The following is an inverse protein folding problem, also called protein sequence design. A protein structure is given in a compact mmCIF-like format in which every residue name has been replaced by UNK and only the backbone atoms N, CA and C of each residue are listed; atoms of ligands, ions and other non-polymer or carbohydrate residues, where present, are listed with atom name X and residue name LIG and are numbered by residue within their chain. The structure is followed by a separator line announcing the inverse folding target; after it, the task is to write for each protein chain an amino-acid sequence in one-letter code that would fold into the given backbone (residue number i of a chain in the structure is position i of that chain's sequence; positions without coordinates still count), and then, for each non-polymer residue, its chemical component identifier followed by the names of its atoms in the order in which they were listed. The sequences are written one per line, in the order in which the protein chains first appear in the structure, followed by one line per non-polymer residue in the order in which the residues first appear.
data_IF_102725117615
#
_entry.id   IF_102725117615
#
_cell.length_a   1.000
_cell.length_b   1.000
_cell.length_c   1.000
_cell.angle_alpha   90.00
_cell.angle_beta   90.00
_cell.angle_gamma   90.00
#
_symmetry.space_group_name_H-M   'P 1'
#
loop_
_entity.id
_entity.type
_entity.pdbx_description
1 polymer ?
#
# COMPACT_ATOMS: atom_id res chain seq x y z
N UNK A 1 -43.50 -34.42 12.20
CA UNK A 1 -43.17 -34.20 13.92
C UNK A 1 -42.09 -33.04 13.33
N UNK A 2 -43.09 -31.81 13.54
CA UNK A 2 -42.21 -30.46 13.23
C UNK A 2 -41.24 -30.20 14.02
N UNK A 3 -39.64 -30.18 13.12
CA UNK A 3 -38.35 -29.29 14.38
C UNK A 3 -38.38 -28.06 13.95
N UNK A 4 -38.69 -27.12 14.29
CA UNK A 4 -38.53 -25.55 14.29
C UNK A 4 -37.24 -25.05 14.88
N UNK A 5 -36.70 -24.46 13.91
CA UNK A 5 -35.10 -23.85 14.00
C UNK A 5 -35.72 -22.50 13.80
N UNK A 6 -35.29 -22.00 15.30
CA UNK A 6 -35.00 -20.92 15.54
C UNK A 6 -33.74 -20.21 15.24
N UNK A 7 -33.57 -19.42 13.79
CA UNK A 7 -32.19 -18.62 13.82
C UNK A 7 -32.41 -16.96 14.88
N UNK A 8 -31.41 -17.12 15.34
CA UNK A 8 -30.44 -15.88 16.31
C UNK A 8 -29.69 -15.59 15.01
N UNK A 9 -30.40 -14.43 14.34
CA UNK A 9 -29.23 -13.56 13.41
C UNK A 9 -29.06 -12.15 14.40
N UNK A 10 -27.35 -12.51 15.27
CA UNK A 10 -27.40 -10.61 15.76
C UNK A 10 -25.78 -10.56 14.88
N UNK A 11 -26.45 -9.53 13.52
CA UNK A 11 -25.60 -8.85 13.03
C UNK A 11 -26.14 -7.40 13.09
N UNK A 12 -25.67 -6.05 13.85
CA UNK A 12 -25.70 -4.86 13.29
C UNK A 12 -24.63 -4.21 14.63
N UNK A 13 -23.87 -3.46 13.81
CA UNK A 13 -23.11 -1.91 14.04
C UNK A 13 -21.83 -2.01 15.30
N UNK A 14 -20.52 -2.19 14.90
CA UNK A 14 -19.26 -1.49 15.06
C UNK A 14 -19.55 -0.43 13.98
N UNK A 15 -19.26 0.50 13.78
CA UNK A 15 -18.36 1.48 13.71
C UNK A 15 -17.41 2.62 14.56
N UNK A 16 -16.32 2.46 14.12
CA UNK A 16 -15.63 3.35 14.99
C UNK A 16 -15.77 4.87 14.27
N UNK A 17 -15.67 5.45 15.79
CA UNK A 17 -15.80 6.69 16.03
C UNK A 17 -14.83 7.52 15.06
N UNK A 18 -15.28 8.13 13.65
CA UNK A 18 -14.45 9.54 13.18
C UNK A 18 -14.43 10.50 14.19
N UNK A 19 -13.38 11.05 14.61
CA UNK A 19 -12.36 12.31 15.13
C UNK A 19 -13.31 13.34 14.40
N UNK A 20 -14.30 13.54 14.31
CA UNK A 20 -14.64 14.96 14.42
C UNK A 20 -14.02 15.94 14.86
N UNK A 21 -12.99 16.12 14.35
CA UNK A 21 -11.91 18.04 14.06
C UNK A 21 -12.78 19.12 14.00
N UNK A 22 -13.33 19.84 15.06
CA UNK A 22 -14.10 20.65 15.04
C UNK A 22 -13.02 22.09 14.95
N UNK A 23 -11.87 22.36 14.13
CA UNK A 23 -11.14 23.74 14.59
C UNK A 23 -11.16 23.66 13.15
N UNK A 24 -11.34 23.42 11.82
CA UNK A 24 -10.95 23.45 10.76
C UNK A 24 -11.73 24.59 9.88
N UNK A 25 -12.80 24.67 10.29
CA UNK A 25 -14.37 25.11 10.02
C UNK A 25 -14.09 26.74 10.35
N UNK A 26 -13.81 27.02 11.64
CA UNK A 26 -13.69 28.28 12.63
C UNK A 26 -12.79 28.93 12.42
N UNK A 27 -11.05 28.10 11.94
CA UNK A 27 -10.25 28.84 11.33
C UNK A 27 -10.33 29.52 9.80
N UNK A 28 -10.61 28.50 9.57
CA UNK A 28 -11.40 29.68 7.92
C UNK A 28 -12.47 30.33 7.82
N UNK A 29 -13.31 30.77 8.75
CA UNK A 29 -13.74 31.45 9.09
C UNK A 29 -13.29 32.63 9.23
N UNK A 30 -12.58 32.43 10.05
CA UNK A 30 -11.61 33.32 10.98
C UNK A 30 -10.51 34.06 10.17
N UNK A 31 -10.05 33.41 9.34
CA UNK A 31 -9.06 33.46 8.53
C UNK A 31 -9.82 34.66 7.32
N UNK A 32 -10.73 34.04 6.74
CA UNK A 32 -11.73 35.13 5.85
C UNK A 32 -11.90 36.35 6.23
N UNK A 33 -12.30 36.57 7.33
CA UNK A 33 -12.66 37.55 7.98
C UNK A 33 -11.40 38.57 7.99
N UNK A 34 -9.66 38.09 8.73
CA UNK A 34 -9.06 38.73 8.80
C UNK A 34 -8.67 39.53 7.18
N UNK A 35 -8.60 38.68 5.63
CA UNK A 35 -7.96 39.03 5.15
C UNK A 35 -9.03 39.91 3.99
N UNK A 36 -9.82 40.41 4.69
CA UNK A 36 -11.11 41.04 4.11
C UNK A 36 -11.03 42.42 4.40
N UNK A 37 -9.81 43.07 5.12
CA UNK A 37 -9.19 44.32 5.13
C UNK A 37 -8.35 44.37 4.56
N UNK A 38 -7.82 43.78 3.55
CA UNK A 38 -7.12 44.40 2.57
C UNK A 38 -7.77 45.60 1.94
N UNK A 39 -7.16 46.93 1.87
CA UNK A 39 -7.03 48.05 1.18
C UNK A 39 -7.69 47.85 -0.17
N UNK A 40 -9.35 48.49 0.07
CA UNK A 40 -9.52 49.40 -1.22
C UNK A 40 -8.66 50.57 -1.61
N UNK A 41 -7.43 50.13 -2.31
CA UNK A 41 -7.20 51.42 -2.80
C UNK A 41 -8.21 51.87 -4.20
N UNK A 42 -8.81 53.07 -3.33
CA UNK A 42 -9.61 54.00 -4.39
C UNK A 42 -8.58 54.40 -4.65
N UNK A 43 -8.97 55.07 -6.02
CA UNK A 43 -7.97 55.93 -6.72
C UNK A 43 -8.69 57.78 -6.04
N UNK A 44 -8.26 58.01 -5.58
CA UNK A 44 -7.80 59.64 -5.29
C UNK A 44 -8.14 60.18 -6.82
N UNK A 45 -9.74 60.46 -7.41
CA UNK A 45 -9.53 61.11 -8.17
C UNK A 45 -11.13 62.39 -7.73
N UNK A 46 -10.66 63.13 -7.25
CA UNK A 46 -11.76 64.22 -6.94
C UNK A 46 -12.47 64.41 -8.22
N UNK A 47 -13.36 64.04 -8.51
CA UNK A 47 -14.64 64.30 -9.19
C UNK A 47 -15.60 64.17 -8.34
N UNK A 48 -16.66 65.75 -8.61
CA UNK A 48 -17.67 66.02 -7.81
C UNK A 48 -18.60 65.00 -7.97
N UNK A 49 -18.53 64.47 -7.09
CA UNK A 49 -20.25 63.31 -6.19
C UNK A 49 -21.45 64.25 -6.30
N UNK A 50 -22.70 63.98 -7.04
CA UNK A 50 -23.51 64.96 -6.89
C UNK A 50 -24.55 64.19 -5.77
N UNK A 51 -25.52 65.25 -5.10
CA UNK A 51 -26.38 64.99 -3.94
C UNK A 51 -27.03 63.35 -4.25
N UNK A 52 -27.21 63.01 -5.38
CA UNK A 52 -27.70 61.83 -5.73
C UNK A 52 -27.47 60.58 -5.63
N UNK A 53 -25.78 60.67 -5.66
CA UNK A 53 -24.80 59.29 -5.94
C UNK A 53 -24.70 59.21 -4.37
N UNK A 54 -24.14 60.57 -3.54
CA UNK A 54 -24.23 60.17 -2.05
C UNK A 54 -25.42 59.80 -1.60
N UNK A 55 -26.61 60.00 -1.82
CA UNK A 55 -28.23 59.28 -1.40
C UNK A 55 -27.56 57.34 -1.77
N UNK A 56 -27.61 57.38 -2.69
CA UNK A 56 -27.48 56.02 -3.46
C UNK A 56 -26.10 54.72 -2.46
N UNK A 57 -25.16 55.48 -2.50
CA UNK A 57 -24.46 55.43 -1.59
C UNK A 57 -25.10 54.87 0.13
N UNK A 58 -25.49 55.91 0.57
CA UNK A 58 -26.37 55.78 1.94
C UNK A 58 -26.99 54.87 2.09
N UNK A 59 -27.93 54.77 1.06
CA UNK A 59 -28.88 53.17 0.80
C UNK A 59 -28.78 51.86 0.85
N UNK A 60 -27.68 51.81 -0.07
CA UNK A 60 -26.75 50.67 -0.38
C UNK A 60 -25.90 50.35 0.93
N UNK A 61 -25.16 51.08 1.52
CA UNK A 61 -24.46 50.72 2.98
C UNK A 61 -25.71 50.22 3.76
N UNK A 62 -26.95 51.04 4.18
CA UNK A 62 -28.15 50.77 4.90
C UNK A 62 -28.42 49.06 4.57
N UNK A 63 -28.39 48.59 3.29
CA UNK A 63 -29.14 47.99 3.02
C UNK A 63 -28.29 46.44 3.35
N UNK A 64 -27.50 46.78 3.06
CA UNK A 64 -25.95 46.11 3.66
C UNK A 64 -25.72 45.49 5.16
N UNK A 65 -25.87 46.67 5.76
CA UNK A 65 -26.25 46.54 7.40
C UNK A 65 -27.49 45.66 7.46
N UNK A 66 -28.81 45.79 7.35
CA UNK A 66 -29.71 44.77 7.44
C UNK A 66 -29.61 43.39 6.80
N UNK A 67 -28.99 43.28 5.81
CA UNK A 67 -28.82 41.98 4.99
C UNK A 67 -27.99 40.67 5.93
N UNK A 68 -26.77 41.99 6.42
CA UNK A 68 -25.80 41.08 7.36
C UNK A 68 -26.40 40.58 8.50
N UNK A 69 -27.13 42.02 9.00
CA UNK A 69 -28.27 41.99 10.73
C UNK A 69 -28.90 40.46 10.45
N UNK A 70 -29.81 40.38 9.45
CA UNK A 70 -30.45 39.24 9.21
C UNK A 70 -29.53 38.07 9.04
N UNK A 71 -28.84 37.95 8.18
CA UNK A 71 -27.89 36.32 8.22
C UNK A 71 -27.40 36.17 9.69
N UNK A 72 -27.06 37.37 10.62
CA UNK A 72 -26.23 37.28 11.80
C UNK A 72 -27.33 36.60 12.64
N UNK A 73 -28.60 37.19 12.38
CA UNK A 73 -29.91 36.62 13.98
C UNK A 73 -29.99 34.88 12.56
N UNK A 74 -30.54 34.85 11.36
CA UNK A 74 -30.35 33.27 11.25
C UNK A 74 -29.47 32.79 11.38
N UNK A 75 -28.30 32.92 11.60
CA UNK A 75 -26.99 31.73 11.56
C UNK A 75 -26.85 31.59 13.60
N UNK A 76 -27.23 32.45 14.24
CA UNK A 76 -27.25 32.70 15.36
C UNK A 76 -28.41 31.45 15.62
N UNK A 77 -29.49 31.63 15.19
CA UNK A 77 -31.09 31.04 15.80
C UNK A 77 -30.76 28.99 14.84
N UNK A 78 -29.62 29.10 14.27
CA UNK A 78 -29.84 27.76 13.47
C UNK A 78 -28.44 27.59 15.02
N UNK A 79 -27.26 27.97 15.44
CA UNK A 79 -26.96 27.51 16.37
C UNK A 79 -27.61 26.91 17.46
N UNK A 80 -28.78 27.71 18.09
CA UNK A 80 -29.05 27.65 19.07
C UNK A 80 -30.48 26.35 18.51
N UNK A 81 -30.76 26.27 17.87
CA UNK A 81 -31.46 25.01 17.25
C UNK A 81 -30.33 23.72 17.63
N UNK A 82 -29.36 23.85 16.71
CA UNK A 82 -27.86 22.85 16.97
C UNK A 82 -27.55 22.56 18.62
N UNK A 83 -27.33 22.82 19.15
CA UNK A 83 -26.96 23.43 21.01
C UNK A 83 -27.95 22.37 21.45
N UNK A 84 -29.88 23.08 21.25
CA UNK A 84 -30.43 22.30 22.18
C UNK A 84 -30.74 21.18 21.79
N UNK A 85 -30.44 20.26 20.26
CA UNK A 85 -30.63 19.03 20.32
C UNK A 85 -29.25 17.90 20.61
N UNK A 86 -28.22 18.91 20.47
CA UNK A 86 -27.26 18.14 21.28
C UNK A 86 -26.99 17.76 22.57
N UNK A 87 -27.97 18.75 22.84
CA UNK A 87 -28.25 18.50 24.72
C UNK A 87 -29.21 17.73 25.13
N UNK A 88 -30.14 17.50 24.44
CA UNK A 88 -31.62 16.28 23.95
C UNK A 88 -30.79 15.35 24.34
N UNK A 89 -29.85 15.06 22.93
CA UNK A 89 -29.35 13.85 22.94
C UNK A 89 -27.99 13.11 23.76
N UNK A 90 -27.56 14.42 24.52
CA UNK A 90 -26.74 13.44 25.45
C UNK A 90 -27.38 13.52 26.84
N UNK A 91 -28.78 13.92 26.91
CA UNK A 91 -29.26 13.76 28.49
C UNK A 91 -29.60 11.72 28.03
N UNK A 92 -30.09 11.57 26.67
CA UNK A 92 -30.21 10.46 26.32
C UNK A 92 -29.66 9.32 26.34
N UNK A 93 -28.27 9.54 25.91
CA UNK A 93 -27.27 8.97 26.15
C UNK A 93 -26.94 8.76 27.36
N UNK A 94 -26.88 9.23 28.13
CA UNK A 94 -26.76 9.21 29.85
C UNK A 94 -27.79 8.10 30.71
N UNK A 95 -29.11 8.49 29.88
CA UNK A 95 -29.90 7.93 30.36
C UNK A 95 -30.28 6.13 30.24
N UNK A 96 -29.61 5.96 28.55
CA UNK A 96 -29.54 4.75 28.29
C UNK A 96 -28.01 3.90 29.26
N UNK A 97 -26.96 5.02 29.59
CA UNK A 97 -26.32 4.17 29.92
C UNK A 97 -26.51 3.95 31.58
N UNK A 98 -27.25 4.67 31.89
CA UNK A 98 -27.48 4.51 33.74
C UNK A 98 -28.51 3.02 33.49
N UNK A 99 -29.67 3.10 32.74
CA UNK A 99 -30.57 1.33 32.28
C UNK A 99 -29.56 0.33 32.06
N UNK A 100 -28.91 0.51 31.43
CA UNK A 100 -27.59 -0.55 31.01
C UNK A 100 -26.73 -1.16 31.90
N UNK A 101 -26.21 -0.26 33.10
CA UNK A 101 -26.10 -0.25 33.95
C UNK A 101 -26.86 -1.04 35.55
N UNK A 102 -27.72 -0.26 35.26
CA UNK A 102 -28.91 -1.08 36.19
C UNK A 102 -29.60 -2.79 36.03
N UNK A 103 -29.22 -2.62 34.42
CA UNK A 103 -29.51 -3.97 33.99
C UNK A 103 -28.74 -5.14 34.78
N UNK A 104 -27.31 -4.45 34.18
CA UNK A 104 -26.15 -5.53 34.58
C UNK A 104 -25.76 -5.31 36.03
N UNK A 105 -26.38 -4.71 36.67
CA UNK A 105 -25.77 -4.57 38.21
C UNK A 105 -27.33 -5.91 38.58
N UNK A 106 -28.39 -6.04 38.24
CA UNK A 106 -29.64 -7.25 38.48
C UNK A 106 -29.10 -8.50 38.18
N UNK A 107 -28.49 -8.40 36.78
CA UNK A 107 -27.72 -9.62 35.77
C UNK A 107 -26.97 -10.20 37.26
N UNK A 108 -25.99 -9.61 37.95
CA UNK A 108 -24.81 -9.93 38.83
C UNK A 108 -25.89 -10.45 39.97
N UNK A 109 -26.73 -9.69 40.39
CA UNK A 109 -27.16 -10.55 41.56
C UNK A 109 -27.95 -11.81 41.45
N UNK A 110 -28.74 -11.72 40.48
CA UNK A 110 -29.67 -12.82 40.10
C UNK A 110 -28.36 -14.14 39.98
N UNK A 111 -27.61 -13.92 38.87
CA UNK A 111 -26.02 -14.94 38.95
C UNK A 111 -25.69 -15.41 40.33
N UNK A 112 -25.25 -14.62 41.11
CA UNK A 112 -24.65 -14.94 42.12
C UNK A 112 -25.77 -15.66 43.18
N UNK A 113 -26.92 -15.42 43.08
CA UNK A 113 -27.84 -15.97 43.69
C UNK A 113 -28.25 -17.32 43.43
N UNK A 114 -28.22 -17.51 41.71
CA UNK A 114 -27.97 -18.83 41.38
C UNK A 114 -26.66 -19.62 41.18
N UNK A 115 -25.54 -19.16 41.58
CA UNK A 115 -24.14 -19.68 42.08
C UNK A 115 -23.95 -20.50 43.39
N UNK A 116 -24.85 -19.88 44.38
CA UNK A 116 -24.92 -20.33 45.42
C UNK A 116 -25.66 -21.36 45.64
N UNK A 117 -26.81 -21.80 44.73
CA UNK A 117 -27.38 -23.24 44.85
C UNK A 117 -26.78 -24.37 43.86
N UNK A 118 -25.58 -24.09 43.27
CA UNK A 118 -24.68 -24.97 42.22
C UNK A 118 -23.76 -25.62 42.75
N UNK A 119 -23.30 -27.36 42.91
CA UNK A 119 -22.74 -27.79 43.60
C UNK A 119 -21.25 -27.69 43.12
N UNK A 120 -20.38 -27.18 43.75
CA UNK A 120 -18.90 -26.94 43.49
C UNK A 120 -18.39 -27.59 42.22
N UNK A 121 -18.56 -29.08 42.11
CA UNK A 121 -17.88 -29.86 40.99
C UNK A 121 -18.62 -29.44 39.83
N UNK A 122 -20.20 -29.00 39.54
CA UNK A 122 -21.10 -28.96 38.55
C UNK A 122 -20.14 -27.46 38.34
N UNK A 123 -20.20 -26.41 39.29
CA UNK A 123 -19.05 -25.16 38.77
C UNK A 123 -18.20 -25.27 37.91
N UNK A 124 -17.19 -26.00 38.41
CA UNK A 124 -15.41 -26.33 38.24
C UNK A 124 -15.99 -27.20 36.89
N UNK A 125 -16.94 -27.86 36.44
CA UNK A 125 -16.84 -28.47 35.19
C UNK A 125 -17.19 -27.65 34.18
N UNK A 126 -18.66 -26.82 34.40
CA UNK A 126 -19.32 -25.94 33.35
C UNK A 126 -18.19 -24.91 33.10
N UNK A 127 -17.30 -24.41 34.13
CA UNK A 127 -16.24 -23.53 33.77
C UNK A 127 -15.03 -24.50 33.00
N UNK A 128 -14.58 -25.34 33.21
CA UNK A 128 -13.94 -25.70 32.65
C UNK A 128 -14.54 -26.54 30.87
N UNK A 129 -15.80 -26.57 30.66
CA UNK A 129 -16.09 -26.94 29.23
C UNK A 129 -16.19 -25.04 28.54
N UNK A 130 -17.06 -24.13 29.40
CA UNK A 130 -16.49 -22.59 28.69
C UNK A 130 -15.27 -22.47 28.26
N UNK A 131 -14.44 -22.61 29.33
CA UNK A 131 -12.92 -22.87 28.63
C UNK A 131 -12.59 -23.47 27.69
N UNK A 132 -12.70 -24.67 27.29
CA UNK A 132 -12.47 -25.74 26.54
C UNK A 132 -13.00 -24.83 25.09
N UNK A 133 -14.30 -24.32 25.33
CA UNK A 133 -15.52 -23.64 24.26
C UNK A 133 -14.88 -22.27 23.88
N UNK A 134 -14.34 -21.47 24.48
CA UNK A 134 -13.65 -20.77 24.25
C UNK A 134 -12.26 -20.46 23.68
N UNK A 135 -11.44 -21.59 24.09
CA UNK A 135 -10.01 -21.65 23.21
C UNK A 135 -10.48 -22.55 22.19
N UNK A 136 -11.56 -23.28 21.37
CA UNK A 136 -11.97 -23.43 20.49
C UNK A 136 -12.25 -22.49 19.26
N UNK A 137 -13.19 -21.52 19.74
CA UNK A 137 -13.44 -20.35 19.56
C UNK A 137 -12.98 -19.62 18.79
N UNK A 138 -11.56 -18.99 19.61
CA UNK A 138 -10.53 -18.02 19.40
C UNK A 138 -9.61 -19.26 18.28
N UNK A 139 -9.02 -20.10 18.35
CA UNK A 139 -8.80 -20.92 17.26
C UNK A 139 -9.52 -20.88 16.05
N UNK A 140 -10.64 -21.01 15.96
CA UNK A 140 -11.41 -20.82 14.78
C UNK A 140 -11.72 -19.65 13.88
N UNK A 141 -11.91 -18.42 15.18
CA UNK A 141 -11.65 -16.91 14.60
C UNK A 141 -10.34 -16.65 13.92
N UNK A 142 -8.94 -17.76 14.65
CA UNK A 142 -7.85 -17.41 14.84
C UNK A 142 -7.15 -17.72 13.17
N UNK A 143 -7.78 -19.04 12.54
CA UNK A 143 -7.99 -19.95 11.38
C UNK A 143 -8.56 -19.15 10.02
N UNK A 144 -9.92 -18.45 10.64
CA UNK A 144 -10.59 -17.48 9.82
C UNK A 144 -9.70 -16.60 9.22
N UNK A 145 -9.24 -15.30 10.47
CA UNK A 145 -8.49 -14.55 10.06
C UNK A 145 -7.31 -14.64 9.00
N UNK A 146 -6.45 -16.09 9.67
CA UNK A 146 -4.69 -16.03 8.61
C UNK A 146 -5.99 -16.33 7.69
N UNK A 147 -6.61 -17.23 7.43
CA UNK A 147 -6.85 -17.36 5.59
C UNK A 147 -7.21 -16.20 4.77
N UNK A 148 -8.23 -15.52 5.67
CA UNK A 148 -8.64 -14.79 4.75
C UNK A 148 -7.41 -13.53 4.23
N UNK A 149 -6.25 -13.49 5.48
CA UNK A 149 -5.12 -12.87 5.24
C UNK A 149 -4.47 -13.80 3.99
N UNK A 150 -4.41 -14.76 3.98
CA UNK A 150 -3.70 -15.19 2.83
C UNK A 150 -4.87 -15.85 1.46
N UNK A 151 -5.94 -14.96 0.92
CA UNK A 151 -6.95 -14.98 0.45
C UNK A 151 -6.75 -13.51 -0.55
N UNK A 152 -6.16 -12.89 0.76
CA UNK A 152 -6.46 -10.95 0.44
C UNK A 152 -5.44 -10.56 -1.01
N UNK A 153 -5.38 -9.85 -1.81
CA UNK A 153 -4.98 -9.29 -2.59
C UNK A 153 -3.86 -8.54 -1.97
N UNK A 154 -3.97 -7.83 -0.46
CA UNK A 154 -2.99 -7.08 -0.22
C UNK A 154 -1.89 -7.67 0.54
N UNK A 155 -0.62 -7.34 0.46
CA UNK A 155 0.62 -7.99 0.78
C UNK A 155 0.71 -8.11 2.64
N UNK A 156 0.82 -9.26 3.21
CA UNK A 156 1.35 -9.12 4.34
C UNK A 156 2.05 -8.54 4.68
N UNK A 157 3.42 -8.38 3.87
CA UNK A 157 4.92 -7.70 3.69
C UNK A 157 5.29 -7.06 3.01
N UNK A 158 5.30 -6.37 2.99
CA UNK A 158 5.64 -4.78 1.67
C UNK A 158 7.34 -4.89 1.89
N UNK A 159 8.26 -5.04 1.12
CA UNK A 159 9.46 -4.85 0.91
C UNK A 159 10.16 -3.94 0.53
N UNK A 160 11.27 -3.35 0.96
CA UNK A 160 10.97 -1.74 0.40
C UNK A 160 11.78 -2.05 -1.25
N UNK A 161 11.12 -1.37 -2.41
CA UNK A 161 11.18 -1.53 -3.96
C UNK A 161 12.84 -1.49 -4.08
N UNK A 162 12.95 -2.60 -4.18
CA UNK A 162 14.65 -3.29 -5.00
C UNK A 162 15.18 -2.59 -6.45
N UNK A 163 14.48 -1.78 -6.86
CA UNK A 163 15.14 -1.27 -8.15
C UNK A 163 15.96 -0.51 -8.25
N UNK A 164 16.54 -0.72 -9.03
CA UNK A 164 18.33 -0.23 -8.90
C UNK A 164 17.40 1.31 -10.16
N UNK A 165 17.88 2.17 -9.36
CA UNK A 165 17.70 3.58 -10.40
C UNK A 165 18.37 3.43 -11.23
N UNK A 166 18.25 4.04 -12.03
CA UNK A 166 19.62 3.91 -13.51
C UNK A 166 19.21 5.95 -13.48
N UNK A 167 20.56 6.16 -13.81
CA UNK A 167 20.79 7.45 -14.12
C UNK A 167 19.70 7.88 -14.81
N UNK A 168 19.19 7.43 -15.96
CA UNK A 168 18.19 7.89 -17.08
C UNK A 168 17.10 8.78 -15.72
N UNK A 169 16.82 7.28 -14.81
CA UNK A 169 15.52 8.27 -14.53
C UNK A 169 15.75 9.08 -13.49
N UNK A 170 16.82 9.16 -12.69
CA UNK A 170 17.20 10.20 -11.97
C UNK A 170 17.47 11.75 -12.42
N UNK A 171 18.04 11.83 -14.07
CA UNK A 171 17.84 12.74 -14.84
C UNK A 171 16.12 13.25 -14.86
N UNK A 172 15.16 12.26 -15.60
CA UNK A 172 13.78 12.38 -15.95
C UNK A 172 12.96 12.95 -14.62
N UNK A 173 12.94 12.03 -13.13
CA UNK A 173 13.20 12.78 -12.10
C UNK A 173 13.06 14.21 -11.52
N UNK A 174 14.65 14.70 -12.21
CA UNK A 174 15.19 16.04 -11.82
C UNK A 174 14.75 17.09 -12.70
N UNK A 175 15.04 16.79 -14.10
CA UNK A 175 14.64 17.66 -15.08
C UNK A 175 13.31 17.64 -15.62
N UNK A 176 12.02 16.73 -15.34
CA UNK A 176 10.78 16.49 -16.05
C UNK A 176 9.81 15.81 -14.82
N UNK A 177 10.17 16.76 -13.60
CA UNK A 177 8.97 15.99 -12.36
C UNK A 177 8.21 16.03 -12.88
N UNK A 178 6.94 15.10 -12.54
CA UNK A 178 5.75 14.81 -12.74
C UNK A 178 4.84 16.31 -12.56
N UNK A 179 3.80 17.04 -12.72
CA UNK A 179 3.61 17.89 -12.56
C UNK A 179 2.22 17.66 -11.09
N UNK A 180 2.40 18.76 -10.43
CA UNK A 180 1.97 18.90 -8.96
C UNK A 180 0.59 18.91 -9.09
N UNK A 181 0.13 17.69 -8.51
CA UNK A 181 -1.27 16.92 -8.33
C UNK A 181 -2.22 18.13 -8.11
N UNK A 182 -2.53 19.00 -8.71
CA UNK A 182 -3.55 20.20 -8.70
C UNK A 182 -3.72 20.86 -10.17
N UNK A 183 -3.32 20.09 -11.44
CA UNK A 183 -3.60 20.78 -12.72
C UNK A 183 -4.64 19.72 -12.89
N UNK A 184 -6.04 20.37 -14.11
CA UNK A 184 -7.12 20.14 -14.49
C UNK A 184 -6.66 18.71 -15.29
N UNK A 185 -7.33 17.95 -15.29
CA UNK A 185 -7.67 16.17 -15.88
C UNK A 185 -7.03 16.30 -17.30
N UNK A 186 -7.60 17.63 -17.98
CA UNK A 186 -7.56 18.03 -19.36
C UNK A 186 -6.03 18.45 -20.01
N UNK A 187 -5.05 18.33 -19.30
CA UNK A 187 -3.46 18.52 -19.63
C UNK A 187 -2.32 17.32 -19.45
N UNK A 188 -2.99 16.16 -19.48
CA UNK A 188 -2.46 14.84 -19.55
C UNK A 188 -1.97 14.75 -20.92
N UNK A 189 -0.88 15.41 -21.44
CA UNK A 189 0.08 15.26 -22.47
C UNK A 189 0.20 13.80 -22.99
N UNK A 190 -0.10 12.66 -23.63
CA UNK A 190 0.05 11.38 -24.41
C UNK A 190 1.30 11.10 -23.73
N UNK A 191 1.84 10.61 -22.77
CA UNK A 191 2.78 10.06 -22.01
C UNK A 191 4.20 9.46 -22.57
N UNK A 192 3.47 8.86 -24.24
CA UNK A 192 4.23 8.16 -25.03
C UNK A 192 4.89 9.29 -26.00
N UNK A 193 4.99 10.78 -26.05
CA UNK A 193 5.12 11.27 -26.51
C UNK A 193 6.58 12.55 -26.09
N UNK A 194 6.00 12.44 -24.44
CA UNK A 194 6.83 12.81 -23.53
C UNK A 194 8.17 11.87 -23.30
N UNK A 195 7.92 10.87 -23.28
CA UNK A 195 8.78 9.58 -22.86
C UNK A 195 10.10 9.86 -24.35
N UNK A 196 10.08 9.92 -25.43
CA UNK A 196 10.48 10.14 -26.61
C UNK A 196 11.64 11.53 -26.38
N UNK A 197 10.99 12.35 -26.49
CA UNK A 197 11.58 13.83 -25.78
C UNK A 197 12.55 13.71 -24.32
N UNK A 198 12.27 12.93 -23.57
CA UNK A 198 13.12 13.06 -22.32
C UNK A 198 14.32 12.29 -23.16
N UNK A 199 13.77 11.13 -23.71
CA UNK A 199 15.17 10.06 -24.24
C UNK A 199 16.29 10.84 -25.11
N UNK A 200 15.34 12.11 -25.72
CA UNK A 200 16.59 12.67 -27.13
C UNK A 200 17.37 13.80 -25.88
N UNK A 201 16.46 14.09 -25.11
CA UNK A 201 17.29 15.44 -24.34
C UNK A 201 18.21 14.60 -23.47
N UNK A 202 18.15 13.11 -22.82
CA UNK A 202 18.99 12.37 -22.13
C UNK A 202 20.30 11.77 -23.07
N UNK A 203 20.04 11.41 -24.27
CA UNK A 203 21.20 11.51 -25.44
C UNK A 203 22.15 12.86 -25.99
N UNK A 204 21.68 13.65 -25.76
CA UNK A 204 21.98 15.33 -26.12
C UNK A 204 22.68 15.80 -24.93
N UNK A 205 22.36 15.52 -23.84
CA UNK A 205 22.99 16.30 -22.28
C UNK A 205 24.20 15.70 -22.31
N UNK A 206 25.39 16.64 -21.91
CA UNK A 206 26.55 16.86 -21.45
C UNK A 206 27.03 15.52 -20.73
N UNK A 207 28.28 15.57 -21.11
CA UNK A 207 28.79 13.93 -19.93
C UNK A 207 28.88 14.43 -18.34
N UNK A 208 28.73 15.60 -18.11
CA UNK A 208 29.08 16.37 -16.78
C UNK A 208 27.83 16.57 -16.58
N UNK A 209 26.44 16.21 -17.02
CA UNK A 209 25.12 15.79 -16.24
C UNK A 209 25.13 14.39 -16.46
N UNK A 210 25.63 14.09 -17.26
CA UNK A 210 25.33 12.27 -16.94
C UNK A 210 26.52 11.92 -15.91
N UNK A 211 27.44 12.89 -15.77
CA UNK A 211 28.04 11.93 -14.64
C UNK A 211 27.37 12.05 -12.94
N UNK A 212 26.69 13.47 -12.94
CA UNK A 212 26.11 14.15 -11.64
C UNK A 212 24.74 13.34 -11.74
N UNK A 213 23.84 13.10 -12.47
CA UNK A 213 22.84 11.77 -12.07
C UNK A 213 23.21 10.18 -12.14
N UNK A 214 24.39 9.94 -12.37
CA UNK A 214 25.10 8.73 -12.29
C UNK A 214 25.78 8.64 -10.20
N UNK A 215 26.05 9.67 -10.09
CA UNK A 215 26.44 9.77 -8.99
C UNK A 215 25.07 9.76 -7.75
N UNK A 216 24.58 10.47 -8.10
CA UNK A 216 23.00 10.62 -7.66
C UNK A 216 22.46 9.33 -7.73
N UNK A 217 22.49 8.51 -8.86
CA UNK A 217 21.68 6.90 -8.72
C UNK A 217 22.52 6.23 -7.57
N UNK A 218 23.86 6.11 -8.02
CA UNK A 218 24.73 5.27 -7.32
C UNK A 218 24.49 5.92 -5.56
N UNK A 219 24.58 6.89 -5.43
CA UNK A 219 24.39 7.16 -3.62
C UNK A 219 22.49 6.75 -3.44
N UNK A 220 21.67 7.32 -4.68
CA UNK A 220 20.12 6.71 -3.81
C UNK A 220 20.11 5.13 -3.98
N UNK A 221 21.10 3.93 -4.85
CA UNK A 221 20.47 2.58 -4.92
C UNK A 221 21.73 2.45 -3.65
N UNK A 222 22.76 2.94 -2.87
CA UNK A 222 23.32 2.48 -1.90
C UNK A 222 22.53 2.75 -0.79
N UNK A 223 21.33 3.72 -0.53
CA UNK A 223 20.83 3.92 0.44
C UNK A 223 19.39 2.52 0.31
N UNK A 224 18.98 2.86 -0.91
CA UNK A 224 18.14 1.75 -0.71
C UNK A 224 18.59 0.14 -0.29
N UNK A 225 19.80 -0.07 -1.17
CA UNK A 225 20.75 -1.87 -0.75
C UNK A 225 20.84 -0.93 1.19
N UNK A 226 20.88 -0.26 1.68
CA UNK A 226 20.92 -0.34 2.98
C UNK A 226 20.12 -0.91 4.05
N UNK A 227 18.75 0.05 3.28
CA UNK A 227 17.23 -0.04 3.81
C UNK A 227 16.40 -1.43 3.35
N UNK A 228 17.08 -2.16 2.51
CA UNK A 228 16.77 -3.66 2.03
C UNK A 228 17.54 -4.29 3.11
N UNK A 229 18.85 -4.32 3.15
CA UNK A 229 19.20 -5.20 4.49
C UNK A 229 18.63 -5.44 5.65
N UNK A 230 18.70 -3.92 6.23
CA UNK A 230 18.40 -3.46 7.53
C UNK A 230 16.60 -4.06 7.57
N UNK A 231 15.63 -4.12 6.27
CA UNK A 231 14.41 -4.61 6.49
C UNK A 231 14.64 -6.18 6.48
N UNK A 232 15.57 -7.03 5.50
CA UNK A 232 15.48 -8.53 6.19
C UNK A 232 16.19 -9.21 7.31
N UNK A 233 16.87 -8.20 7.62
CA UNK A 233 17.16 -8.42 9.25
C UNK A 233 16.35 -7.93 10.55
N UNK A 234 15.64 -7.08 9.98
CA UNK A 234 14.39 -6.64 10.70
C UNK A 234 12.98 -7.67 10.85
N UNK A 235 12.68 -7.94 9.48
CA UNK A 235 11.09 -8.83 9.26
C UNK A 235 10.98 -10.38 9.60
N UNK A 236 10.13 -10.22 10.83
CA UNK A 236 9.87 -11.64 11.27
C UNK A 236 9.62 -12.56 10.48
N UNK A 237 10.34 -13.50 9.89
CA UNK A 237 11.19 -14.80 9.15
C UNK A 237 9.68 -15.52 9.04
N UNK A 238 8.75 -15.64 9.69
CA UNK A 238 7.48 -16.39 9.92
C UNK A 238 6.34 -15.49 8.66
N UNK A 239 6.28 -14.22 8.65
CA UNK A 239 5.62 -13.55 8.05
C UNK A 239 6.01 -13.08 6.47
N UNK A 240 7.52 -13.58 6.51
CA UNK A 240 8.20 -13.71 5.15
C UNK A 240 7.40 -14.54 4.50
N UNK A 241 7.33 -16.27 5.62
CA UNK A 241 7.00 -17.33 4.29
C UNK A 241 5.43 -17.30 4.36
N UNK A 242 4.76 -16.91 5.32
CA UNK A 242 3.15 -16.48 4.79
C UNK A 242 2.72 -15.71 3.97
N UNK A 243 3.63 -14.51 3.45
CA UNK A 243 3.55 -13.89 1.91
C UNK A 243 4.05 -14.71 0.88
N UNK A 244 5.16 -15.49 1.27
CA UNK A 244 5.69 -16.55 -0.04
C UNK A 244 4.28 -17.56 -0.28
N UNK A 245 3.62 -17.87 0.87
CA UNK A 245 2.41 -18.61 0.64
C UNK A 245 1.29 -17.95 -0.17
N UNK A 246 1.10 -17.16 0.61
CA UNK A 246 -0.16 -15.94 -0.03
C UNK A 246 0.68 -16.25 -1.41
N UNK A 247 1.32 -15.79 -1.99
CA UNK A 247 1.58 -15.21 -2.82
C UNK A 247 1.69 -16.74 -4.04
N UNK A 248 1.99 -18.09 -3.44
CA UNK A 248 1.57 -19.77 -4.19
C UNK A 248 0.15 -19.40 -4.61
N UNK A 249 -0.74 -19.09 -3.28
CA UNK A 249 -1.96 -19.47 -3.54
C UNK A 249 -2.51 -18.43 -4.94
N UNK A 250 -2.41 -17.20 -4.99
CA UNK A 250 -2.34 -16.05 -5.95
C UNK A 250 -2.16 -16.33 -6.85
N UNK A 251 -1.01 -17.27 -7.37
CA UNK A 251 -0.33 -17.14 -8.40
C UNK A 251 -0.91 -18.96 -9.35
N UNK A 252 -1.70 -19.83 -7.88
CA UNK A 252 -2.38 -21.01 -8.37
C UNK A 252 -3.49 -20.27 -8.80
N UNK A 253 -4.52 -19.45 -8.08
CA UNK A 253 -5.66 -19.15 -8.94
C UNK A 253 -5.30 -18.17 -10.00
N UNK A 254 -4.48 -17.91 -10.50
CA UNK A 254 -4.19 -17.08 -11.81
C UNK A 254 -3.71 -18.14 -13.18
N UNK A 255 -3.98 -19.31 -12.73
CA UNK A 255 -3.55 -20.43 -14.02
C UNK A 255 -4.66 -20.39 -14.68
N UNK A 256 -4.33 -19.69 -15.78
CA UNK A 256 -5.25 -19.71 -17.14
C UNK A 256 -5.12 -18.18 -17.67
N UNK A 257 -5.02 -17.03 -16.76
CA UNK A 257 -4.76 -15.90 -17.62
C UNK A 257 -3.48 -15.48 -17.69
N UNK A 258 -3.15 -14.80 -18.88
CA UNK A 258 -1.28 -14.08 -18.83
C UNK A 258 -0.79 -13.38 -17.90
N UNK A 259 -1.79 -13.03 -16.76
CA UNK A 259 -1.14 -12.68 -16.04
C UNK A 259 -0.04 -12.73 -15.44
N UNK A 260 0.75 -11.48 -15.28
CA UNK A 260 2.33 -11.40 -14.46
C UNK A 260 1.83 -12.09 -13.12
N UNK A 261 2.70 -13.62 -12.80
CA UNK A 261 2.80 -13.88 -11.54
C UNK A 261 3.64 -13.22 -10.78
N UNK A 262 3.47 -13.44 -9.72
CA UNK A 262 3.86 -12.46 -8.23
C UNK A 262 5.43 -13.83 -8.19
N UNK A 263 6.48 -13.25 -7.92
CA UNK A 263 7.35 -13.47 -7.55
C UNK A 263 7.77 -13.93 -6.17
N UNK A 264 8.17 -14.80 -5.70
CA UNK A 264 8.23 -14.94 -4.35
C UNK A 264 9.50 -13.98 -3.78
N UNK A 265 8.98 -13.90 -2.11
CA UNK A 265 10.08 -13.11 -1.81
C UNK A 265 11.51 -13.85 -1.44
N UNK A 266 12.27 -13.57 -1.82
CA UNK A 266 14.03 -14.21 -1.62
C UNK A 266 15.13 -12.90 -0.95
N UNK A 267 15.85 -13.29 0.31
CA UNK A 267 16.81 -12.39 0.62
C UNK A 267 18.07 -12.49 -0.90
N UNK A 268 18.48 -11.45 -1.20
CA UNK A 268 19.28 -10.54 -2.00
C UNK A 268 20.72 -11.46 -1.73
N UNK A 269 21.01 -11.53 -0.57
CA UNK A 269 22.25 -11.73 -0.12
C UNK A 269 22.66 -13.38 0.12
N UNK A 270 21.41 -13.84 0.40
CA UNK A 270 21.67 -15.44 0.07
C UNK A 270 22.49 -15.92 -1.29
N UNK A 271 23.60 -17.17 -1.22
CA UNK A 271 23.86 -17.13 -2.38
C UNK A 271 22.55 -17.74 -3.30
N UNK A 272 22.71 -17.48 -4.50
CA UNK A 272 21.45 -18.49 -5.73
C UNK A 272 22.06 -20.16 -5.45
N UNK A 273 21.02 -20.69 -6.16
CA UNK A 273 21.41 -21.90 -6.34
C UNK A 273 21.96 -21.86 -7.61
N UNK A 274 23.42 -22.69 -6.99
CA UNK A 274 23.65 -22.97 -8.72
C UNK A 274 23.17 -23.71 -9.91
N UNK A 275 22.76 -23.43 -10.78
CA UNK A 275 22.62 -24.29 -11.96
C UNK A 275 23.21 -25.76 -12.22
N UNK A 276 22.30 -26.48 -13.03
CA UNK A 276 22.77 -27.82 -13.23
C UNK A 276 23.48 -27.99 -14.02
N UNK A 277 24.21 -29.04 -14.19
CA UNK A 277 25.28 -29.30 -15.30
C UNK A 277 25.18 -28.67 -16.43
N UNK A 278 23.74 -28.98 -16.98
CA UNK A 278 23.37 -28.74 -18.49
C UNK A 278 23.18 -27.42 -18.36
N UNK A 279 22.91 -26.38 -17.37
CA UNK A 279 22.58 -24.92 -17.22
C UNK A 279 24.38 -24.42 -17.53
N UNK A 280 25.09 -25.27 -16.80
CA UNK A 280 26.16 -24.49 -16.62
C UNK A 280 27.35 -25.04 -18.20
N UNK A 281 27.32 -26.53 -18.53
CA UNK A 281 27.00 -26.36 -20.42
C UNK A 281 26.48 -25.66 -21.05
N UNK A 282 25.18 -24.89 -21.27
CA UNK A 282 24.66 -23.80 -22.01
C UNK A 282 25.29 -22.54 -21.82
N UNK A 283 25.65 -22.19 -21.06
CA UNK A 283 26.43 -20.88 -20.32
C UNK A 283 27.83 -20.78 -20.54
N UNK A 284 28.81 -22.16 -20.78
CA UNK A 284 29.72 -22.06 -21.22
C UNK A 284 29.82 -22.27 -22.70
N UNK A 285 28.73 -22.90 -23.07
CA UNK A 285 28.84 -22.72 -24.88
C UNK A 285 28.27 -21.65 -25.49
N UNK A 286 27.11 -20.87 -24.97
CA UNK A 286 27.48 -19.82 -24.98
C UNK A 286 28.32 -18.27 -25.19
N UNK A 287 29.14 -18.43 -23.91
CA UNK A 287 30.54 -17.72 -23.70
C UNK A 287 31.34 -17.93 -24.91
N UNK A 288 31.85 -18.88 -25.08
CA UNK A 288 32.70 -19.68 -26.40
C UNK A 288 32.15 -19.45 -28.07
N UNK A 289 30.72 -19.62 -28.22
CA UNK A 289 30.14 -19.08 -29.24
C UNK A 289 29.63 -17.77 -29.55
N UNK A 290 29.70 -16.91 -28.66
CA UNK A 290 29.41 -15.52 -28.71
C UNK A 290 29.64 -14.85 -29.65
N UNK A 291 31.13 -14.79 -30.44
CA UNK A 291 31.11 -14.15 -31.23
C UNK A 291 30.71 -14.61 -32.69
N UNK A 292 30.11 -15.56 -32.64
CA UNK A 292 29.45 -15.88 -33.99
C UNK A 292 27.82 -15.19 -34.02
N UNK A 293 27.23 -15.05 -32.97
CA UNK A 293 26.10 -14.29 -32.75
C UNK A 293 26.01 -13.26 -32.77
N UNK A 294 26.72 -12.48 -32.45
CA UNK A 294 26.58 -11.08 -32.69
C UNK A 294 26.54 -10.35 -33.85
N UNK A 295 27.01 -11.20 -34.64
CA UNK A 295 27.45 -10.93 -36.49
C UNK A 295 26.16 -10.58 -37.19
N UNK A 296 24.60 -11.92 -36.33
CA UNK A 296 23.75 -12.93 -37.05
C UNK A 296 22.48 -11.76 -36.80
N UNK A 297 22.44 -10.43 -35.56
CA UNK A 297 21.58 -9.77 -35.06
C UNK A 297 21.37 -8.54 -35.67
N UNK A 298 22.28 -8.11 -36.67
CA UNK A 298 21.97 -6.96 -37.23
C UNK A 298 21.34 -7.14 -38.86
N UNK A 299 21.70 -8.13 -38.98
CA UNK A 299 20.97 -7.98 -40.54
C UNK A 299 20.72 -9.20 -40.46
N UNK A 300 18.67 -9.19 -40.47
CA UNK A 300 17.55 -9.88 -41.01
C UNK A 300 17.15 -11.02 -39.94
N UNK A 301 15.79 -10.60 -39.57
CA UNK A 301 14.93 -10.53 -39.16
C UNK A 301 14.75 -12.52 -39.19
N UNK A 302 15.31 -13.57 -38.88
CA UNK A 302 15.54 -14.80 -38.86
C UNK A 302 16.17 -15.18 -37.58
N UNK A 303 16.27 -14.75 -36.74
CA UNK A 303 16.77 -15.98 -35.84
C UNK A 303 15.60 -16.72 -35.29
N UNK A 304 16.47 -18.34 -35.31
CA UNK A 304 15.11 -19.44 -34.99
C UNK A 304 14.43 -19.32 -33.06
N UNK A 305 12.97 -19.54 -33.33
CA UNK A 305 12.17 -19.72 -31.92
C UNK A 305 13.27 -19.79 -31.18
N UNK A 306 13.24 -19.10 -29.88
CA UNK A 306 13.77 -19.52 -28.73
C UNK A 306 13.17 -20.92 -28.41
N UNK A 307 12.60 -21.88 -28.75
CA UNK A 307 12.67 -23.28 -28.51
C UNK A 307 13.46 -23.96 -29.55
N UNK A 308 13.44 -23.70 -30.81
CA UNK A 308 14.84 -24.20 -31.61
C UNK A 308 16.23 -24.46 -30.98
N UNK A 309 16.92 -23.26 -30.03
CA UNK A 309 17.62 -22.90 -29.29
C UNK A 309 17.85 -24.27 -28.40
N UNK A 310 16.87 -23.97 -27.63
CA UNK A 310 16.78 -25.29 -26.52
C UNK A 310 17.16 -26.58 -27.16
N UNK A 311 16.12 -26.63 -28.02
CA UNK A 311 16.09 -27.94 -28.24
C UNK A 311 17.43 -28.62 -28.65
N UNK A 312 18.28 -27.28 -29.80
CA UNK A 312 19.52 -27.63 -30.57
C UNK A 312 20.19 -28.04 -28.74
N UNK A 313 20.50 -27.14 -28.33
CA UNK A 313 21.73 -27.63 -26.83
C UNK A 313 21.22 -28.96 -26.31
N UNK A 314 19.91 -29.07 -26.31
CA UNK A 314 19.47 -30.67 -25.65
C UNK A 314 20.25 -31.47 -26.60
N UNK A 315 20.04 -31.58 -27.66
CA UNK A 315 20.57 -32.61 -29.11
C UNK A 315 22.18 -32.36 -28.61
N UNK A 316 22.97 -31.28 -28.54
CA UNK A 316 24.42 -30.76 -28.16
C UNK A 316 24.70 -31.80 -26.99
N UNK A 317 23.77 -31.83 -25.82
CA UNK A 317 24.12 -32.24 -24.59
C UNK A 317 24.23 -33.60 -24.46
N UNK A 318 23.04 -33.99 -25.31
CA UNK A 318 22.97 -35.99 -25.12
C UNK A 318 23.59 -36.69 -25.60
N UNK A 319 24.28 -35.81 -26.88
CA UNK A 319 25.15 -36.12 -27.72
C UNK A 319 26.64 -35.88 -27.19
N UNK A 320 26.94 -35.35 -26.46
CA UNK A 320 28.47 -34.88 -25.53
C UNK A 320 29.31 -36.16 -25.07
N UNK A 321 30.28 -36.26 -25.29
CA UNK A 321 30.93 -37.50 -24.68
C UNK A 321 31.01 -37.91 -23.16
N UNK A 322 30.77 -38.86 -22.70
CA UNK A 322 30.36 -38.57 -20.81
C UNK A 322 31.68 -38.11 -20.40
N UNK A 323 32.75 -38.17 -20.50
CA UNK A 323 34.27 -37.66 -20.14
C UNK A 323 33.69 -36.23 -20.57
N UNK A 324 33.50 -35.32 -20.99
CA UNK A 324 33.39 -33.90 -21.14
C UNK A 324 31.80 -33.51 -20.16
N UNK A 325 31.01 -34.49 -19.73
CA UNK A 325 29.93 -34.63 -19.23
C UNK A 325 30.09 -34.22 -17.55
N UNK A 326 31.30 -35.47 -17.51
CA UNK A 326 31.94 -35.43 -16.39
C UNK A 326 32.94 -33.47 -15.87
N UNK A 327 33.28 -33.46 -16.56
CA UNK A 327 33.58 -31.52 -16.28
C UNK A 327 32.66 -31.01 -15.93
N UNK A 328 31.30 -31.13 -16.62
CA UNK A 328 30.37 -30.08 -16.29
C UNK A 328 29.72 -30.77 -14.79
N UNK A 329 29.40 -32.04 -14.28
CA UNK A 329 29.34 -32.50 -13.34
C UNK A 329 29.88 -31.82 -11.86
N UNK A 330 31.51 -32.32 -12.28
CA UNK A 330 32.46 -31.91 -11.45
C UNK A 330 31.93 -30.45 -10.80
N UNK A 331 32.09 -29.29 -11.86
CA UNK A 331 31.49 -28.12 -11.27
C UNK A 331 30.67 -27.64 -11.12
N UNK A 332 29.21 -28.63 -10.83
CA UNK A 332 28.36 -28.44 -11.02
C UNK A 332 28.07 -28.45 -9.14
N UNK A 333 29.34 -29.83 -8.88
CA UNK A 333 29.33 -30.53 -7.51
C UNK A 333 30.15 -29.33 -6.88
N UNK A 334 30.98 -28.75 -7.36
CA UNK A 334 31.46 -27.75 -7.02
C UNK A 334 31.22 -26.43 -6.19
N UNK A 335 29.91 -25.85 -7.57
CA UNK A 335 29.44 -25.29 -7.00
C UNK A 335 28.36 -25.28 -6.09
N UNK A 336 27.91 -26.58 -5.94
CA UNK A 336 27.00 -26.49 -4.84
C UNK A 336 27.85 -26.88 -3.62
N UNK A 337 28.70 -27.31 -3.54
CA UNK A 337 29.25 -27.65 -1.76
C UNK A 337 30.03 -25.98 -2.00
N UNK A 338 30.25 -24.93 -2.61
CA UNK A 338 29.91 -23.52 -2.28
C UNK A 338 29.27 -22.73 -1.18
N UNK A 339 28.23 -23.01 -2.28
CA UNK A 339 26.55 -22.79 -2.12
C UNK A 339 26.23 -23.18 -0.73
N UNK A 340 26.31 -24.78 -0.53
CA UNK A 340 26.18 -25.33 0.78
C UNK A 340 27.36 -24.71 1.97
N UNK A 341 28.35 -24.38 1.99
CA UNK A 341 29.08 -23.73 2.77
C UNK A 341 28.63 -21.94 3.46
N UNK A 342 28.46 -21.55 1.85
CA UNK A 342 27.99 -20.34 2.24
C UNK A 342 26.91 -20.20 2.58
N UNK A 343 25.57 -21.39 2.70
CA UNK A 343 24.51 -21.00 3.26
C UNK A 343 24.45 -21.61 4.47
N UNK A 344 25.39 -22.53 5.19
CA UNK A 344 25.29 -22.92 6.65
C UNK A 344 26.02 -21.99 7.21
N UNK A 345 26.99 -20.77 7.05
CA UNK A 345 27.38 -19.59 7.67
C UNK A 345 26.56 -18.58 7.85
N UNK A 346 25.58 -18.64 7.48
CA UNK A 346 24.56 -17.48 7.06
C UNK A 346 23.14 -18.04 8.72
N UNK A 347 23.44 -19.25 8.79
CA UNK A 347 22.03 -19.57 10.01
C UNK A 347 23.10 -19.94 10.87
#
# INVERSE_FOLDING_TARGET
MNRNWVRFTHSLLYRPFTRISFTRPLANFLYRLNHKNHELLFPRTLSTCTASESKYLLDTENNYKQYTLAELKATTKKLKTKFCTTKKFHKRLIDQKKALFGRKKKLASVKQKMLQKVPNNVLKATIGYIKQQSKAYLIKTADKERQLKLFSADPIVVPPVPTTISPYKVFVDTYYPPPVENLPVSSKLSTKNSMVKYMSHWRNSSNQTKLECTQKANHINQSNAKLLAHWWDTTDPNLIKMENFRRKIFNSNLSGQVSNKLPKLIDPRLPKLPGSAYTIFIKDYKSKNFSLHKKSCHLQSTTPPIQSYNQKMSLIWKNLPQTEKDLYLMQHKQQLMTYLSHKSSLK
#
